data_IF_869004177946
#
_entry.id   IF_869004177946
#
_cell.length_a   1.000
_cell.length_b   1.000
_cell.length_c   1.000
_cell.angle_alpha   90.00
_cell.angle_beta   90.00
_cell.angle_gamma   90.00
#
_symmetry.space_group_name_H-M   'P 1'
#
loop_
_entity.id
_entity.type
_entity.pdbx_description
1 polymer ?
#
# COMPACT_ATOMS: atom_id res chain seq x y z
N UNK A 1 49.30 -10.57 -48.96
CA UNK A 1 48.35 -10.36 -50.01
C UNK A 1 47.03 -9.45 -49.59
N UNK A 2 47.24 -8.32 -50.33
CA UNK A 2 47.22 -6.95 -49.54
C UNK A 2 45.65 -6.77 -49.56
N UNK A 3 44.87 -6.06 -48.29
CA UNK A 3 43.37 -5.64 -48.63
C UNK A 3 43.92 -4.14 -48.28
N UNK A 4 43.32 -3.34 -49.04
CA UNK A 4 42.90 -1.70 -49.26
C UNK A 4 41.93 -1.42 -47.93
N UNK A 5 42.32 0.37 -47.19
CA UNK A 5 41.89 0.71 -47.28
C UNK A 5 42.46 2.45 -48.04
N UNK A 6 41.47 3.32 -48.65
CA UNK A 6 41.52 4.82 -48.98
C UNK A 6 42.18 5.82 -48.26
N UNK A 7 42.12 6.77 -48.88
CA UNK A 7 42.60 7.79 -47.72
C UNK A 7 41.84 9.39 -47.87
N UNK A 8 42.26 10.05 -46.53
CA UNK A 8 42.51 11.40 -47.16
C UNK A 8 41.24 12.88 -46.52
N UNK A 9 42.43 12.92 -45.49
CA UNK A 9 41.57 14.38 -44.52
C UNK A 9 41.97 15.78 -45.04
N UNK A 10 41.39 16.54 -45.08
CA UNK A 10 41.02 18.12 -45.71
C UNK A 10 40.61 18.99 -44.38
N UNK A 11 41.81 19.66 -43.78
CA UNK A 11 41.64 20.67 -42.97
C UNK A 11 41.54 21.79 -44.23
N UNK A 12 40.39 22.92 -43.58
CA UNK A 12 39.95 24.09 -44.55
C UNK A 12 39.96 25.09 -43.07
N UNK A 13 41.06 26.03 -42.68
CA UNK A 13 41.20 27.43 -42.10
C UNK A 13 40.05 28.44 -42.20
N UNK A 14 39.64 29.05 -41.25
CA UNK A 14 39.58 30.75 -40.33
C UNK A 14 39.62 31.59 -41.81
N UNK A 15 38.12 32.40 -41.91
CA UNK A 15 38.41 33.85 -42.60
C UNK A 15 37.42 34.64 -41.45
N UNK A 16 37.76 35.63 -40.25
CA UNK A 16 37.11 37.03 -39.93
C UNK A 16 36.27 37.53 -40.10
N UNK A 17 35.52 37.23 -38.70
CA UNK A 17 34.40 38.14 -38.74
C UNK A 17 34.18 39.76 -37.77
N UNK A 18 34.30 40.53 -39.01
CA UNK A 18 34.67 42.04 -38.60
C UNK A 18 33.61 42.49 -37.41
N UNK A 19 34.57 43.92 -36.80
CA UNK A 19 34.34 44.50 -35.65
C UNK A 19 34.38 45.71 -35.54
N UNK A 20 32.91 46.14 -35.90
CA UNK A 20 33.38 47.82 -35.70
C UNK A 20 32.26 48.20 -34.01
N UNK A 21 32.64 49.34 -33.76
CA UNK A 21 32.24 49.67 -32.19
C UNK A 21 31.12 50.57 -32.24
N UNK A 22 30.27 51.29 -31.26
CA UNK A 22 30.02 52.58 -31.37
C UNK A 22 29.18 52.49 -29.88
N UNK A 23 29.81 52.78 -28.77
CA UNK A 23 29.43 52.94 -27.24
C UNK A 23 28.79 54.41 -27.52
N UNK A 24 27.98 55.04 -26.51
CA UNK A 24 27.19 56.43 -25.93
C UNK A 24 25.88 56.28 -26.02
N UNK A 25 24.98 56.19 -24.73
CA UNK A 25 25.29 56.75 -23.87
C UNK A 25 24.45 56.46 -22.47
N UNK A 26 24.59 56.58 -20.96
CA UNK A 26 23.33 56.35 -20.32
C UNK A 26 22.02 56.68 -19.77
N UNK A 27 21.09 56.09 -19.29
CA UNK A 27 20.55 56.16 -17.65
C UNK A 27 18.78 56.39 -18.52
N UNK A 28 18.10 57.23 -17.47
CA UNK A 28 17.31 56.12 -16.27
C UNK A 28 16.01 55.80 -16.63
N UNK A 29 15.82 54.39 -16.10
CA UNK A 29 14.36 53.94 -15.83
C UNK A 29 14.13 52.50 -15.02
N UNK A 30 14.86 52.46 -13.91
CA UNK A 30 14.99 51.13 -13.18
C UNK A 30 13.82 51.64 -12.12
N UNK A 31 12.71 50.59 -12.68
CA UNK A 31 11.18 50.45 -12.33
C UNK A 31 11.22 48.36 -12.38
N UNK A 32 11.86 48.07 -10.60
CA UNK A 32 11.62 46.56 -10.43
C UNK A 32 10.09 46.76 -10.24
N UNK A 33 9.47 45.38 -10.63
CA UNK A 33 8.97 44.92 -10.42
C UNK A 33 9.37 43.99 -9.36
N UNK A 34 8.74 43.95 -8.12
CA UNK A 34 8.46 42.69 -6.90
C UNK A 34 8.90 41.61 -6.96
N UNK A 35 9.67 41.01 -6.50
CA UNK A 35 9.76 39.93 -5.90
C UNK A 35 8.91 39.41 -5.09
N UNK A 36 7.95 38.87 -5.62
CA UNK A 36 7.13 37.56 -5.40
C UNK A 36 7.53 36.66 -4.43
N UNK A 37 7.40 36.10 -3.31
CA UNK A 37 7.76 34.74 -3.50
C UNK A 37 7.47 33.59 -3.77
N UNK A 38 8.14 32.78 -4.24
CA UNK A 38 7.96 31.61 -4.71
C UNK A 38 6.98 30.44 -4.17
N UNK A 39 5.69 30.57 -3.98
CA UNK A 39 5.01 30.01 -4.29
C UNK A 39 4.47 29.74 -5.55
N UNK A 40 5.51 28.79 -6.23
CA UNK A 40 4.90 28.01 -7.21
C UNK A 40 3.53 26.78 -6.48
N UNK A 41 2.45 27.11 -6.78
CA UNK A 41 1.52 26.11 -6.35
C UNK A 41 1.94 24.98 -7.06
N UNK A 42 2.72 24.11 -6.68
CA UNK A 42 2.58 23.06 -7.03
C UNK A 42 0.96 22.68 -7.29
N UNK A 43 0.97 21.44 -8.39
CA UNK A 43 -0.29 21.18 -8.66
C UNK A 43 -0.66 20.32 -7.83
N UNK A 44 -2.14 20.60 -7.30
CA UNK A 44 -2.90 20.24 -6.06
C UNK A 44 -2.43 18.58 -6.78
N UNK A 45 -1.84 17.67 -6.13
CA UNK A 45 -1.68 16.38 -6.23
C UNK A 45 -3.24 15.88 -5.72
N UNK A 46 -3.71 15.56 -6.51
CA UNK A 46 -5.15 14.94 -6.07
C UNK A 46 -4.22 13.33 -5.68
N UNK A 47 -4.16 13.55 -4.74
CA UNK A 47 -3.52 12.20 -3.99
C UNK A 47 -4.74 10.95 -3.86
N UNK A 48 -4.61 10.74 -5.44
CA UNK A 48 -6.12 9.53 -5.63
C UNK A 48 -5.24 8.60 -4.60
N UNK A 49 -6.67 7.98 -3.44
CA UNK A 49 -6.51 7.47 -2.62
C UNK A 49 -7.00 5.74 -3.42
N UNK A 50 -5.88 5.00 -3.27
CA UNK A 50 -6.61 3.86 -3.85
C UNK A 50 -6.99 3.04 -2.70
N UNK A 51 -8.11 2.34 -3.15
CA UNK A 51 -9.00 1.44 -2.14
C UNK A 51 -8.33 -0.31 -2.77
N UNK A 52 -7.83 -1.18 -2.01
CA UNK A 52 -7.79 -2.79 -2.77
C UNK A 52 -9.19 -3.46 -2.13
N UNK A 53 -9.96 -3.89 -2.94
CA UNK A 53 -11.11 -4.85 -2.63
C UNK A 53 -10.82 -6.03 -2.90
N UNK A 54 -11.61 -6.97 -2.00
CA UNK A 54 -11.25 -8.08 -2.90
C UNK A 54 -12.05 -8.89 -4.18
N UNK A 55 -11.06 -9.61 -5.19
CA UNK A 55 -11.74 -9.74 -6.31
C UNK A 55 -13.10 -11.08 -6.11
N UNK A 56 -13.15 -11.76 -5.06
CA UNK A 56 -14.21 -11.81 -4.73
C UNK A 56 -15.29 -11.78 -3.98
N UNK A 57 -15.13 -10.92 -3.01
CA UNK A 57 -16.68 -10.30 -2.28
C UNK A 57 -16.89 -9.12 -2.22
N UNK A 58 -16.09 -8.58 -3.15
CA UNK A 58 -15.83 -6.93 -3.23
C UNK A 58 -15.68 -6.33 -2.09
N UNK A 59 -15.19 -6.96 -0.51
CA UNK A 59 -14.91 -6.28 0.61
C UNK A 59 -13.69 -5.62 0.61
N UNK A 60 -14.09 -3.94 1.00
CA UNK A 60 -12.53 -3.46 1.37
C UNK A 60 -11.92 -3.70 2.58
N UNK A 61 -10.20 -4.45 1.92
CA UNK A 61 -9.36 -4.83 2.52
C UNK A 61 -8.34 -3.92 3.04
N UNK A 62 -7.86 -3.26 2.29
CA UNK A 62 -6.69 -2.47 3.08
C UNK A 62 -6.76 -1.40 1.97
N UNK A 63 -5.89 -0.27 1.59
CA UNK A 63 -5.62 0.85 1.25
C UNK A 63 -4.28 1.11 0.93
N UNK A 64 -4.19 2.09 -0.14
CA UNK A 64 -2.35 2.27 -0.22
C UNK A 64 -2.02 3.65 0.81
N UNK A 65 -2.94 3.92 2.05
CA UNK A 65 -2.30 4.92 3.09
C UNK A 65 -1.44 4.05 4.11
N UNK A 66 -1.31 2.65 3.86
CA UNK A 66 -0.49 1.71 5.05
C UNK A 66 0.90 1.53 4.41
N UNK A 67 1.23 2.18 3.69
CA UNK A 67 2.83 1.66 2.66
C UNK A 67 2.61 0.03 2.47
N UNK A 68 2.09 -0.35 1.42
CA UNK A 68 2.01 -2.14 0.84
C UNK A 68 3.47 -2.31 1.06
N UNK A 69 4.05 -3.21 1.47
CA UNK A 69 5.30 -3.93 0.82
C UNK A 69 5.06 -5.21 0.00
N UNK A 70 5.45 -5.40 -1.04
CA UNK A 70 5.47 -6.51 -1.97
C UNK A 70 6.20 -7.50 -1.20
N UNK A 71 5.99 -8.69 -1.00
CA UNK A 71 6.65 -10.10 -0.84
C UNK A 71 6.92 -11.08 -1.83
N UNK A 72 7.64 -11.41 -2.39
CA UNK A 72 8.13 -12.56 -3.22
C UNK A 72 7.13 -12.63 -4.43
N UNK A 73 6.37 -11.31 -4.69
CA UNK A 73 5.76 -11.13 -5.87
C UNK A 73 4.32 -11.31 -5.82
N UNK A 74 3.81 -11.91 -4.47
CA UNK A 74 2.41 -12.99 -4.27
C UNK A 74 1.72 -11.62 -3.24
N UNK A 75 2.39 -11.48 -2.24
CA UNK A 75 1.63 -11.13 -0.97
C UNK A 75 1.87 -9.76 -1.08
N UNK A 76 1.38 -8.69 -0.11
CA UNK A 76 0.90 -7.56 0.49
C UNK A 76 1.61 -7.52 1.67
N UNK A 77 2.19 -7.25 2.25
CA UNK A 77 2.54 -6.61 3.77
C UNK A 77 1.93 -5.30 3.89
N UNK A 78 1.39 -4.85 5.32
CA UNK A 78 1.24 -3.82 5.86
C UNK A 78 1.34 -3.65 7.08
N UNK A 79 2.54 -2.68 7.98
CA UNK A 79 2.77 -2.62 9.20
C UNK A 79 1.44 -2.05 9.60
N UNK A 80 1.29 -2.74 10.80
CA UNK A 80 -0.32 -1.86 11.60
C UNK A 80 0.27 -0.99 13.07
N UNK A 81 -0.32 -0.30 13.37
CA UNK A 81 -0.29 0.31 15.10
C UNK A 81 -1.82 -0.25 15.65
N UNK A 82 -1.12 -0.68 16.79
CA UNK A 82 -2.30 -0.23 17.71
C UNK A 82 -2.75 1.24 18.48
N UNK A 83 -3.86 1.49 18.25
CA UNK A 83 -4.56 3.08 18.16
C UNK A 83 -5.21 2.55 19.40
N UNK A 84 -5.55 4.02 20.36
CA UNK A 84 -6.18 3.84 21.08
C UNK A 84 -7.64 4.28 21.02
N UNK A 85 -8.62 3.82 20.95
CA UNK A 85 -10.56 3.45 21.24
C UNK A 85 -10.27 4.07 22.53
N UNK A 86 -11.33 5.65 22.38
CA UNK A 86 -11.93 5.91 23.51
C UNK A 86 -11.80 6.50 24.85
N UNK A 87 -10.82 7.88 24.50
CA UNK A 87 -10.48 8.86 25.38
C UNK A 87 -11.55 9.31 25.21
N UNK A 88 -13.38 9.70 25.08
CA UNK A 88 -13.94 10.46 25.51
C UNK A 88 -15.54 9.39 25.31
N UNK A 89 -16.06 8.99 26.22
CA UNK A 89 -17.68 8.50 26.87
C UNK A 89 -17.90 9.85 27.43
N UNK A 90 -18.83 10.93 26.69
CA UNK A 90 -19.32 11.63 27.14
C UNK A 90 -20.08 11.47 28.07
N UNK A 91 -19.79 11.59 29.35
CA UNK A 91 -21.31 11.86 30.07
C UNK A 91 -22.66 12.60 29.67
N UNK A 92 -23.16 11.94 28.88
CA UNK A 92 -24.28 11.96 29.51
C UNK A 92 -25.67 10.99 30.08
N UNK A 93 -25.92 11.50 30.63
CA UNK A 93 -26.97 10.57 31.83
C UNK A 93 -27.17 10.99 33.09
N UNK A 94 -27.41 12.15 33.52
CA UNK A 94 -27.50 12.43 34.66
C UNK A 94 -29.10 12.04 35.42
N UNK A 95 -28.18 11.23 36.46
CA UNK A 95 -29.61 10.43 37.71
C UNK A 95 -28.53 10.63 39.02
N UNK A 96 -28.74 11.30 39.18
CA UNK A 96 -28.14 12.17 40.46
C UNK A 96 -28.97 11.31 41.54
N UNK A 97 -28.76 9.91 42.52
CA UNK A 97 -29.37 9.66 43.66
C UNK A 97 -28.08 8.58 44.20
N UNK A 98 -27.51 9.21 45.22
CA UNK A 98 -27.41 8.60 46.23
C UNK A 98 -26.59 7.30 46.24
N UNK A 99 -25.43 7.29 47.33
CA UNK A 99 -24.81 6.31 47.79
C UNK A 99 -23.15 5.41 47.64
N UNK A 100 -22.03 5.99 47.96
CA UNK A 100 -20.76 5.65 48.38
C UNK A 100 -20.41 3.94 47.99
N UNK A 101 -19.57 3.99 46.95
CA UNK A 101 -18.45 3.43 47.11
C UNK A 101 -17.53 3.63 45.82
N UNK A 102 -16.92 4.05 46.40
CA UNK A 102 -14.77 4.60 45.63
C UNK A 102 -14.21 2.93 45.15
N UNK A 103 -14.20 2.68 44.05
CA UNK A 103 -12.77 1.69 43.60
C UNK A 103 -12.75 1.55 42.00
N UNK A 104 -12.45 2.56 41.72
CA UNK A 104 -11.27 2.42 40.38
C UNK A 104 -11.93 1.84 39.11
N UNK A 105 -12.59 3.20 38.40
CA UNK A 105 -12.82 3.35 36.68
C UNK A 105 -11.48 2.86 36.06
N UNK A 106 -10.66 1.73 36.24
CA UNK A 106 -10.00 1.45 35.08
C UNK A 106 -10.60 2.06 34.08
N UNK A 107 -9.57 3.20 33.38
CA UNK A 107 -9.37 3.62 32.04
C UNK A 107 -9.32 2.58 31.12
N UNK A 108 -10.20 1.82 31.12
CA UNK A 108 -9.61 0.98 29.93
C UNK A 108 -9.53 1.12 28.72
N UNK A 109 -8.63 1.77 27.63
CA UNK A 109 -8.34 2.49 26.74
C UNK A 109 -7.84 1.34 26.09
N UNK A 110 -8.95 0.90 25.37
CA UNK A 110 -9.05 -0.25 24.40
C UNK A 110 -8.14 0.18 23.47
N UNK A 111 -7.30 -0.55 23.26
CA UNK A 111 -5.93 -0.34 22.17
C UNK A 111 -6.64 -1.47 20.75
N UNK A 112 -6.42 -0.78 19.78
CA UNK A 112 -7.44 -1.45 18.72
C UNK A 112 -6.36 -1.11 17.46
N UNK A 113 -6.05 -2.46 16.14
CA UNK A 113 -5.34 -2.57 15.51
C UNK A 113 -6.13 -1.32 14.59
N UNK A 114 -5.50 -0.48 13.71
CA UNK A 114 -5.78 0.43 12.92
C UNK A 114 -6.22 0.08 11.65
N UNK A 115 -5.82 -1.14 11.44
CA UNK A 115 -6.56 -1.88 9.84
C UNK A 115 -7.75 -2.59 10.20
N UNK A 116 -7.68 -3.17 11.25
CA UNK A 116 -9.06 -3.81 12.05
C UNK A 116 -10.27 -2.97 11.99
N UNK A 117 -9.86 -1.86 12.35
CA UNK A 117 -10.82 -0.37 13.10
C UNK A 117 -11.48 -0.17 11.44
N UNK A 118 -10.38 0.36 10.84
CA UNK A 118 -10.51 1.12 9.47
C UNK A 118 -11.46 0.34 8.78
N UNK A 119 -10.97 -0.67 8.27
CA UNK A 119 -11.78 -1.60 7.34
C UNK A 119 -13.41 -2.72 8.13
N UNK A 120 -13.13 -2.91 9.18
CA UNK A 120 -14.49 -3.80 9.94
C UNK A 120 -13.77 -5.04 9.95
N UNK A 121 -12.14 -5.81 9.62
CA UNK A 121 -12.30 -6.79 9.77
C UNK A 121 -12.80 -7.24 10.66
N UNK A 122 -12.66 -8.82 10.47
CA UNK A 122 -13.57 -9.68 11.52
C UNK A 122 -12.84 -11.14 11.79
N UNK A 123 -12.99 -11.35 13.11
CA UNK A 123 -11.91 -12.31 13.39
C UNK A 123 -12.28 -13.27 13.35
N UNK A 124 -11.74 -14.57 12.72
CA UNK A 124 -11.95 -15.71 12.53
C UNK A 124 -11.18 -16.95 13.29
N UNK A 125 -10.94 -18.27 13.00
CA UNK A 125 -9.97 -18.86 13.34
C UNK A 125 -10.08 -20.20 12.55
N UNK A 126 -9.00 -20.80 12.36
CA UNK A 126 -9.16 -22.23 11.65
C UNK A 126 -8.23 -23.46 11.96
N UNK A 127 -8.91 -24.48 11.96
CA UNK A 127 -7.49 -25.40 12.55
C UNK A 127 -7.04 -25.49 11.22
N UNK A 128 -5.39 -26.34 11.17
CA UNK A 128 -4.98 -26.65 9.79
C UNK A 128 -4.89 -26.93 8.91
N UNK A 129 -6.20 -27.85 9.07
CA UNK A 129 -6.57 -28.82 7.67
C UNK A 129 -7.85 -27.95 6.88
N UNK A 130 -8.59 -27.47 7.86
CA UNK A 130 -9.31 -26.64 7.32
C UNK A 130 -8.82 -25.02 6.57
N UNK A 131 -8.01 -24.78 7.21
CA UNK A 131 -7.63 -23.39 6.31
C UNK A 131 -6.95 -23.81 5.38
N UNK A 132 -6.16 -24.85 4.94
CA UNK A 132 -5.87 -25.62 4.11
C UNK A 132 -6.56 -26.07 2.41
N UNK A 133 -8.00 -26.45 3.65
CA UNK A 133 -8.58 -26.53 2.73
C UNK A 133 -9.61 -25.23 1.73
N UNK A 134 -10.06 -24.39 2.77
CA UNK A 134 -10.67 -22.99 2.31
C UNK A 134 -9.41 -22.34 1.36
N UNK A 135 -8.42 -22.86 1.67
CA UNK A 135 -7.06 -21.53 0.86
C UNK A 135 -6.98 -22.28 -0.68
N UNK A 136 -7.35 -23.46 -1.14
CA UNK A 136 -6.84 -24.01 -2.40
C UNK A 136 -8.52 -23.90 -2.49
N UNK A 137 -10.01 -23.53 -2.48
CA UNK A 137 -10.94 -23.23 -2.79
C UNK A 137 -10.48 -22.06 -3.63
N UNK A 138 -10.18 -20.44 -2.42
CA UNK A 138 -9.82 -19.14 -2.64
C UNK A 138 -8.94 -19.03 -3.62
N UNK A 139 -7.86 -20.19 -3.48
CA UNK A 139 -6.87 -19.86 -5.17
C UNK A 139 -7.21 -20.31 -6.38
N UNK A 140 -8.66 -21.14 -6.50
CA UNK A 140 -9.36 -21.38 -7.88
C UNK A 140 -10.21 -20.33 -8.14
N UNK A 141 -10.59 -19.58 -7.15
CA UNK A 141 -11.40 -18.54 -6.88
C UNK A 141 -10.65 -17.48 -7.84
N UNK A 142 -10.04 -17.26 -7.02
CA UNK A 142 -8.60 -16.02 -7.20
C UNK A 142 -7.74 -16.15 -9.26
N UNK A 143 -7.79 -17.33 -9.23
CA UNK A 143 -7.13 -17.93 -10.49
C UNK A 143 -8.45 -17.74 -11.61
N UNK A 144 -9.49 -18.03 -11.45
CA UNK A 144 -10.78 -17.56 -12.56
C UNK A 144 -11.42 -16.37 -12.92
N UNK A 145 -11.00 -15.26 -11.71
CA UNK A 145 -11.14 -13.99 -11.55
C UNK A 145 -10.07 -13.40 -12.42
N UNK A 146 -8.48 -13.39 -12.07
CA UNK A 146 -7.64 -13.53 -13.13
C UNK A 146 -7.71 -13.93 -14.70
N UNK A 147 -8.36 -15.03 -14.42
CA UNK A 147 -8.99 -15.25 -16.45
C UNK A 147 -9.60 -14.39 -17.23
N UNK A 148 -10.84 -14.03 -15.88
CA UNK A 148 -11.87 -13.09 -16.56
C UNK A 148 -11.44 -12.03 -16.79
N UNK A 149 -10.60 -11.45 -15.80
CA UNK A 149 -9.84 -10.04 -16.23
C UNK A 149 -8.85 -10.29 -17.53
N UNK A 150 -8.98 -11.10 -18.22
CA UNK A 150 -8.15 -11.35 -19.40
C UNK A 150 -6.41 -11.48 -18.68
N UNK A 151 -6.08 -11.54 -17.55
CA UNK A 151 -5.13 -11.62 -17.67
C UNK A 151 -3.99 -12.83 -18.25
N UNK A 152 -2.97 -12.52 -18.60
CA UNK A 152 -2.07 -13.42 -19.24
C UNK A 152 -1.74 -15.19 -18.59
N UNK A 153 -1.96 -15.66 -19.22
CA UNK A 153 -1.51 -17.10 -18.30
C UNK A 153 -0.34 -17.22 -18.03
N UNK A 154 0.74 -16.30 -18.49
CA UNK A 154 2.17 -16.39 -17.67
C UNK A 154 1.89 -15.54 -16.48
N UNK A 155 0.94 -14.50 -16.38
CA UNK A 155 1.11 -14.30 -14.49
C UNK A 155 0.09 -15.38 -13.86
N UNK A 156 -0.79 -15.62 -14.43
CA UNK A 156 -1.74 -16.84 -13.51
C UNK A 156 -0.74 -17.75 -13.04
N UNK A 157 0.14 -18.50 -14.18
CA UNK A 157 1.32 -19.59 -13.66
C UNK A 157 2.39 -19.21 -12.62
N UNK A 158 2.44 -17.77 -12.69
CA UNK A 158 3.39 -17.28 -11.54
C UNK A 158 2.85 -17.62 -10.24
N UNK A 159 1.58 -16.81 -10.36
CA UNK A 159 0.91 -16.62 -9.59
C UNK A 159 0.62 -18.03 -8.29
N UNK A 160 0.44 -19.20 -9.35
CA UNK A 160 -0.18 -20.35 -8.83
C UNK A 160 1.25 -20.97 -8.22
N UNK A 161 2.21 -20.86 -8.59
CA UNK A 161 3.89 -21.49 -8.26
C UNK A 161 4.34 -20.80 -7.20
N UNK A 162 4.12 -19.82 -6.96
CA UNK A 162 3.85 -18.38 -6.09
C UNK A 162 3.87 -18.71 -4.96
N UNK A 163 2.28 -18.73 -4.87
CA UNK A 163 1.57 -19.10 -3.94
C UNK A 163 1.64 -20.53 -3.29
N UNK A 164 2.10 -21.02 -4.12
CA UNK A 164 2.11 -22.40 -3.60
C UNK A 164 3.73 -22.74 -2.66
N UNK A 165 4.73 -21.65 -3.13
CA UNK A 165 5.73 -21.89 -2.73
C UNK A 165 5.81 -20.83 -1.20
N UNK A 166 5.25 -20.03 -0.91
CA UNK A 166 4.87 -19.23 0.09
C UNK A 166 4.00 -19.96 0.88
N UNK A 167 2.87 -20.46 0.58
CA UNK A 167 2.33 -21.56 1.23
C UNK A 167 3.42 -22.75 2.33
N UNK A 168 4.33 -23.44 1.65
CA UNK A 168 4.72 -24.07 2.48
C UNK A 168 5.81 -23.29 2.98
N UNK A 169 6.58 -22.42 2.51
CA UNK A 169 7.68 -21.99 3.01
C UNK A 169 7.53 -20.87 4.21
N UNK A 170 6.70 -20.29 4.06
CA UNK A 170 6.26 -19.11 5.16
C UNK A 170 5.12 -19.26 5.90
N UNK A 171 4.34 -19.92 5.26
CA UNK A 171 2.73 -20.01 6.21
C UNK A 171 2.25 -21.19 7.16
N UNK A 172 2.20 -22.23 6.13
CA UNK A 172 2.51 -23.66 7.44
C UNK A 172 3.60 -23.47 8.34
N UNK A 173 5.30 -23.44 8.41
CA UNK A 173 5.73 -23.66 9.44
C UNK A 173 5.10 -22.82 10.37
N UNK A 174 4.83 -21.06 10.20
CA UNK A 174 4.24 -20.40 11.48
C UNK A 174 2.83 -19.97 11.60
N UNK A 175 1.98 -21.24 11.21
CA UNK A 175 0.59 -21.54 10.71
C UNK A 175 0.07 -21.05 12.14
N UNK A 176 0.57 -21.27 13.46
CA UNK A 176 0.47 -20.96 14.64
C UNK A 176 0.57 -19.65 15.57
N UNK A 177 1.40 -18.74 14.78
CA UNK A 177 1.38 -17.02 15.07
C UNK A 177 0.76 -16.61 14.26
N UNK A 178 -0.32 -17.08 13.06
CA UNK A 178 -1.14 -16.26 12.51
C UNK A 178 -2.42 -15.77 13.31
N UNK A 179 -2.88 -15.14 13.38
CA UNK A 179 -4.53 -14.89 13.57
C UNK A 179 -5.12 -14.47 12.44
N UNK A 180 -6.20 -15.08 11.82
CA UNK A 180 -7.32 -14.96 10.81
C UNK A 180 -7.90 -13.44 10.95
N UNK A 181 -8.33 -13.02 9.82
CA UNK A 181 -9.25 -11.49 9.36
C UNK A 181 -9.75 -12.16 8.32
N UNK A 182 -11.54 -11.81 8.66
CA UNK A 182 -12.33 -11.93 7.02
C UNK A 182 -12.61 -10.26 7.26
N UNK A 183 -13.15 -10.05 5.44
CA UNK A 183 -13.79 -9.14 5.46
C UNK A 183 -14.56 -8.64 6.10
N UNK A 184 -16.12 -7.46 5.89
CA UNK A 184 -16.83 -7.12 6.85
C UNK A 184 -17.99 -8.01 6.20
N UNK A 185 -17.98 -8.43 5.73
CA UNK A 185 -19.03 -9.89 5.11
C UNK A 185 -18.90 -10.70 5.42
N UNK A 186 -18.08 -11.15 6.17
CA UNK A 186 -17.81 -12.59 6.58
C UNK A 186 -17.69 -13.49 6.00
N UNK A 187 -17.96 -13.55 4.47
CA UNK A 187 -17.85 -14.45 3.40
C UNK A 187 -16.65 -15.51 3.61
N UNK A 188 -17.13 -16.59 4.03
CA UNK A 188 -16.46 -17.70 4.15
C UNK A 188 -15.67 -18.21 2.50
N UNK A 189 -16.07 -17.62 1.45
CA UNK A 189 -14.99 -17.55 -0.07
C UNK A 189 -14.30 -16.45 -0.26
N UNK A 190 -14.74 -15.95 0.65
CA UNK A 190 -13.58 -14.55 0.45
C UNK A 190 -12.73 -14.00 1.29
N UNK A 191 -11.38 -13.33 0.94
CA UNK A 191 -9.78 -13.11 1.45
C UNK A 191 -9.84 -13.20 2.65
N UNK A 192 -8.72 -14.43 3.40
CA UNK A 192 -8.88 -14.02 4.23
C UNK A 192 -7.01 -13.40 4.92
N UNK A 193 -7.12 -12.19 5.67
CA UNK A 193 -6.61 -11.27 5.83
C UNK A 193 -5.22 -12.49 7.33
N UNK A 194 -3.97 -12.20 7.11
CA UNK A 194 -3.18 -12.96 8.09
C UNK A 194 -2.12 -11.85 9.40
N UNK A 195 -2.99 -11.84 9.98
CA UNK A 195 -2.04 -10.89 11.37
C UNK A 195 -1.06 -11.76 12.01
N UNK A 196 0.03 -10.45 11.63
CA UNK A 196 1.13 -11.46 12.38
C UNK A 196 2.58 -10.59 13.23
N UNK A 197 3.15 -11.20 14.14
CA UNK A 197 4.20 -9.71 14.62
C UNK A 197 5.32 -9.92 13.70
N UNK A 198 6.31 -8.57 13.65
CA UNK A 198 7.67 -8.52 12.84
C UNK A 198 8.85 -9.83 13.87
N UNK A 199 9.95 -9.51 13.93
CA UNK A 199 10.73 -10.20 14.13
C UNK A 199 11.54 -9.20 15.57
N UNK A 200 11.04 -7.84 15.74
CA UNK A 200 10.58 -7.43 17.38
C UNK A 200 9.68 -7.80 18.52
N UNK A 201 9.01 -8.60 17.54
CA UNK A 201 7.48 -8.97 18.55
C UNK A 201 6.83 -7.85 19.05
N UNK A 202 6.90 -6.98 18.63
CA UNK A 202 6.21 -5.63 18.97
C UNK A 202 5.08 -4.85 17.39
N UNK A 203 5.78 -5.59 16.38
CA UNK A 203 4.90 -4.55 14.96
C UNK A 203 4.34 -5.56 14.62
N UNK A 204 3.33 -4.97 14.76
CA UNK A 204 1.68 -6.01 14.27
C UNK A 204 1.98 -5.53 12.26
N UNK A 205 1.89 -6.88 11.76
CA UNK A 205 1.43 -6.54 10.16
C UNK A 205 0.87 -7.51 9.56
N UNK A 206 -0.31 -7.25 8.86
CA UNK A 206 -1.28 -7.76 8.19
C UNK A 206 -0.59 -8.15 6.52
N UNK A 207 -1.12 -9.49 6.18
CA UNK A 207 -0.85 -9.81 5.02
C UNK A 207 -1.90 -10.29 4.07
N UNK A 208 -1.86 -9.71 3.11
CA UNK A 208 -3.04 -9.59 2.01
C UNK A 208 -2.87 -10.38 0.82
N UNK A 209 -3.04 -11.11 0.10
CA UNK A 209 -3.10 -11.75 -1.23
C UNK A 209 -2.57 -10.68 -2.37
N UNK A 210 -1.98 -10.40 -3.06
CA UNK A 210 -1.75 -9.48 -4.58
C UNK A 210 -2.87 -9.52 -5.29
N UNK A 211 -2.60 -11.35 -6.06
CA UNK A 211 -3.44 -11.16 -6.71
C UNK A 211 -4.77 -11.62 -6.63
N UNK A 212 -5.25 -11.23 -5.40
CA UNK A 212 -6.70 -11.67 -5.07
C UNK A 212 -7.86 -10.23 -5.02
N UNK A 213 -6.74 -8.92 -5.20
CA UNK A 213 -7.13 -8.08 -4.78
C UNK A 213 -7.37 -6.93 -5.88
N UNK A 214 -8.81 -5.71 -6.29
CA UNK A 214 -8.62 -5.34 -7.10
C UNK A 214 -8.33 -3.65 -6.85
N UNK A 215 -7.67 -2.76 -7.40
CA UNK A 215 -7.76 -1.17 -7.08
C UNK A 215 -9.00 -0.47 -7.83
N UNK A 216 -9.52 -0.06 -6.75
CA UNK A 216 -10.05 1.32 -7.19
C UNK A 216 -9.85 2.52 -6.21
N UNK A 217 -10.10 3.62 -7.62
CA UNK A 217 -9.57 4.83 -7.33
C UNK A 217 -11.10 5.66 -6.72
N UNK A 218 -10.54 6.35 -5.32
CA UNK A 218 -11.69 7.27 -4.69
C UNK A 218 -10.93 8.62 -5.15
#
# INVERSE_FOLDING_TARGET
MDIFPAPSFRKRQSRTLRLIVQIFFPSPSRQLPATSPLYRCLPANTVKMLIFKDVITDDEMISDSYDLKEVDGIVYEADCAMIEEGGVTVDTGANASAEEADEGVDDQVVKVNNIITSFRLQSTSFDKKGFLAYLKGYMKAVVAALQEAGKGEDEVKAFQTGAQKYVKEKLLPNFKDYEFYTGESMNPDGMVALLNYREDGVTPYFIFWKHGMKEMKV
#
